data_IF_018833084311
#
_entry.id   IF_018833084311
#
_cell.length_a   1.000
_cell.length_b   1.000
_cell.length_c   1.000
_cell.angle_alpha   90.00
_cell.angle_beta   90.00
_cell.angle_gamma   90.00
#
_symmetry.space_group_name_H-M   'P 1'
#
loop_
_entity.id
_entity.type
_entity.pdbx_description
1 polymer ?
#
# COMPACT_ATOMS: atom_id res chain seq x y z
N UNK A 1 -1.13 -13.61 -17.33
CA UNK A 1 -0.68 -13.55 -16.26
C UNK A 1 -1.17 -12.42 -15.40
N UNK A 2 -0.68 -11.99 -13.94
CA UNK A 2 -0.58 -11.00 -13.26
C UNK A 2 0.80 -10.22 -13.64
N UNK A 3 1.56 -10.91 -12.88
CA UNK A 3 2.63 -10.25 -12.78
C UNK A 3 3.74 -10.52 -13.83
N UNK A 4 3.17 -10.09 -15.22
CA UNK A 4 3.82 -10.02 -16.60
C UNK A 4 3.79 -8.77 -16.93
N UNK A 5 4.69 -7.52 -17.33
CA UNK A 5 4.80 -6.43 -17.81
C UNK A 5 3.96 -6.55 -19.36
N UNK A 6 3.44 -5.13 -18.99
CA UNK A 6 2.54 -3.95 -19.67
C UNK A 6 3.30 -3.47 -20.50
N UNK A 7 3.04 -2.99 -21.80
CA UNK A 7 4.03 -2.07 -22.57
C UNK A 7 3.23 -0.41 -22.19
N UNK A 8 3.97 0.29 -22.32
CA UNK A 8 4.00 1.52 -21.88
C UNK A 8 2.62 2.20 -22.09
N UNK A 9 1.92 2.07 -23.46
CA UNK A 9 0.83 2.67 -24.01
C UNK A 9 -0.39 1.90 -23.79
N UNK A 10 -0.21 0.59 -23.22
CA UNK A 10 -1.62 -0.60 -22.63
C UNK A 10 -2.00 0.51 -21.43
N UNK A 11 -2.25 1.56 -21.16
CA UNK A 11 -2.55 1.92 -19.53
C UNK A 11 -4.25 1.13 -19.19
N UNK A 12 -4.79 1.02 -20.26
CA UNK A 12 -6.47 0.51 -19.91
C UNK A 12 -6.04 -1.18 -19.50
N UNK A 13 -5.02 -2.00 -19.89
CA UNK A 13 -4.94 -2.96 -19.85
C UNK A 13 -3.69 -3.43 -18.36
N UNK A 14 -3.32 -2.28 -18.09
CA UNK A 14 -2.61 -2.20 -16.41
C UNK A 14 -3.52 -2.34 -15.87
N UNK A 15 -4.41 -0.85 -16.04
CA UNK A 15 -5.16 -0.72 -15.02
C UNK A 15 -6.46 -1.83 -14.50
N UNK A 16 -7.13 -2.79 -15.21
CA UNK A 16 -7.56 -4.03 -15.46
C UNK A 16 -7.03 -4.94 -14.77
N UNK A 17 -6.08 -4.61 -14.68
CA UNK A 17 -5.04 -6.00 -14.22
C UNK A 17 -4.75 -5.31 -12.33
N UNK A 18 -4.28 -4.20 -12.50
CA UNK A 18 -4.79 -3.77 -11.00
C UNK A 18 -5.57 -4.14 -10.19
N UNK A 19 -7.32 -4.02 -10.96
CA UNK A 19 -8.57 -3.90 -10.69
C UNK A 19 -8.73 -5.32 -9.95
N UNK A 20 -8.60 -6.22 -10.84
CA UNK A 20 -8.57 -7.82 -10.91
C UNK A 20 -7.52 -8.04 -9.24
N UNK A 21 -6.87 -7.78 -9.46
CA UNK A 21 -5.91 -8.53 -8.28
C UNK A 21 -6.40 -7.76 -6.70
N UNK A 22 -6.63 -6.21 -6.76
CA UNK A 22 -7.34 -5.72 -5.98
C UNK A 22 -8.61 -6.30 -5.11
N UNK A 23 -9.49 -6.54 -6.13
CA UNK A 23 -10.41 -7.52 -6.67
C UNK A 23 -10.64 -8.63 -5.57
N UNK A 24 -9.51 -9.21 -6.28
CA UNK A 24 -9.16 -10.67 -5.39
C UNK A 24 -8.77 -10.32 -4.08
N UNK A 25 -8.12 -9.84 -4.08
CA UNK A 25 -7.35 -9.22 -2.42
C UNK A 25 -8.99 -8.91 -1.74
N UNK A 26 -9.47 -8.04 -1.98
CA UNK A 26 -10.59 -7.49 -1.24
C UNK A 26 -11.72 -9.25 -0.93
N UNK A 27 -11.89 -9.62 -1.90
CA UNK A 27 -12.44 -10.96 -1.54
C UNK A 27 -12.28 -12.20 -0.33
N UNK A 28 -10.59 -11.99 -0.49
CA UNK A 28 -9.36 -12.73 1.12
C UNK A 28 -9.55 -11.92 1.91
N UNK A 29 -10.47 -10.95 2.42
CA UNK A 29 -9.98 -10.29 3.43
C UNK A 29 -10.10 -11.08 5.23
N UNK A 30 -11.42 -12.18 4.69
CA UNK A 30 -11.21 -12.93 5.86
C UNK A 30 -10.92 -14.15 6.25
N UNK A 31 -10.27 -14.48 4.80
CA UNK A 31 -9.31 -16.14 4.84
C UNK A 31 -7.76 -16.00 5.00
N UNK A 32 -7.36 -14.66 4.90
CA UNK A 32 -6.38 -14.21 5.19
C UNK A 32 -5.43 -14.19 3.64
N UNK A 33 -4.28 -13.56 3.29
CA UNK A 33 -3.19 -13.05 2.31
C UNK A 33 -1.83 -14.45 1.89
N UNK A 34 -1.83 -14.80 3.02
CA UNK A 34 -0.60 -15.77 2.98
C UNK A 34 -0.72 -16.71 1.51
N UNK A 35 -1.34 -17.15 0.92
CA UNK A 35 -1.43 -17.75 -0.28
C UNK A 35 -0.88 -16.81 -1.54
N UNK A 36 -1.65 -15.44 -1.28
CA UNK A 36 -0.74 -14.31 -2.28
C UNK A 36 0.49 -13.68 -2.08
N UNK A 37 1.00 -13.78 -0.79
CA UNK A 37 2.31 -13.90 -0.13
C UNK A 37 3.10 -14.77 -0.32
N UNK A 38 3.11 -15.90 -0.83
CA UNK A 38 4.22 -17.22 -0.60
C UNK A 38 4.05 -17.46 -2.69
N UNK A 39 2.85 -17.02 -3.28
CA UNK A 39 2.68 -17.22 -4.62
C UNK A 39 3.73 -15.83 -5.03
N UNK A 40 3.56 -14.54 -4.67
CA UNK A 40 4.31 -13.68 -4.93
C UNK A 40 6.10 -14.04 -4.64
N UNK A 41 6.05 -14.23 -3.38
CA UNK A 41 7.66 -14.59 -3.10
C UNK A 41 8.25 -15.92 -4.10
N UNK A 42 7.44 -16.83 -4.62
CA UNK A 42 7.54 -17.94 -5.37
C UNK A 42 7.74 -16.90 -6.66
N UNK A 43 7.12 -16.32 -7.21
CA UNK A 43 7.63 -15.85 -8.40
C UNK A 43 9.03 -14.66 -8.50
N UNK A 44 9.23 -14.04 -7.68
CA UNK A 44 10.17 -13.08 -7.24
C UNK A 44 11.61 -14.13 -7.17
N UNK A 45 11.19 -15.07 -6.34
CA UNK A 45 12.60 -16.21 -5.65
C UNK A 45 13.06 -16.63 -7.48
N UNK A 46 11.85 -17.02 -8.36
CA UNK A 46 12.16 -17.96 -9.54
C UNK A 46 13.23 -16.80 -10.19
N UNK A 47 12.88 -15.80 -10.39
CA UNK A 47 13.53 -14.68 -11.08
C UNK A 47 14.74 -13.86 -10.82
N UNK A 48 15.08 -14.33 -9.37
CA UNK A 48 16.74 -13.14 -8.86
C UNK A 48 17.83 -14.02 -9.53
N UNK A 49 17.75 -15.02 -9.82
CA UNK A 49 19.06 -15.40 -10.87
C UNK A 49 19.09 -14.95 -12.29
N UNK A 50 17.86 -14.89 -12.78
CA UNK A 50 17.57 -14.12 -13.94
C UNK A 50 18.29 -12.58 -14.72
N UNK A 51 18.85 -12.31 -15.83
CA UNK A 51 19.24 -11.66 -16.09
C UNK A 51 18.18 -10.61 -16.15
N UNK A 52 16.99 -10.86 -16.66
CA UNK A 52 15.52 -10.29 -17.34
C UNK A 52 15.01 -10.14 -15.97
N UNK A 53 14.36 -9.55 -15.29
CA UNK A 53 13.23 -9.23 -14.33
C UNK A 53 11.89 -8.98 -14.48
N UNK A 54 11.33 -9.64 -15.39
CA UNK A 54 9.91 -8.99 -15.67
C UNK A 54 9.00 -9.14 -14.98
N UNK A 55 9.10 -9.81 -13.65
CA UNK A 55 8.35 -10.43 -12.46
C UNK A 55 8.33 -8.54 -11.68
N UNK A 56 9.21 -8.31 -11.25
CA UNK A 56 9.82 -7.28 -10.24
C UNK A 56 9.55 -5.94 -11.47
N UNK A 57 9.91 -5.71 -12.60
CA UNK A 57 9.41 -4.37 -13.72
C UNK A 57 7.22 -5.00 -13.55
N UNK A 58 7.00 -5.72 -13.36
CA UNK A 58 5.37 -5.73 -13.43
C UNK A 58 5.06 -5.12 -12.26
N UNK A 59 5.39 -5.83 -10.69
CA UNK A 59 5.45 -5.27 -9.62
C UNK A 59 5.69 -3.41 -9.63
N UNK A 60 6.12 -3.04 -10.04
CA UNK A 60 6.95 -1.85 -10.27
C UNK A 60 5.61 -0.77 -11.28
N UNK A 61 5.38 -1.17 -12.48
CA UNK A 61 4.01 -0.61 -12.90
C UNK A 61 2.57 -1.06 -12.02
N UNK A 62 2.05 -2.30 -11.18
CA UNK A 62 1.47 -2.27 -10.59
C UNK A 62 1.17 -1.50 -9.11
N UNK A 63 2.70 -1.12 -8.44
CA UNK A 63 3.23 -0.39 -7.41
C UNK A 63 2.35 0.94 -7.61
N UNK A 64 3.09 1.72 -8.83
CA UNK A 64 2.91 3.03 -9.47
C UNK A 64 1.39 3.10 -10.03
N UNK A 65 0.81 2.51 -10.66
CA UNK A 65 -0.66 2.17 -10.70
C UNK A 65 -1.50 2.33 -9.45
N UNK A 66 -1.48 1.13 -8.93
CA UNK A 66 -1.85 1.75 -7.04
C UNK A 66 -1.90 3.07 -6.66
N UNK A 67 -0.36 3.51 -6.34
CA UNK A 67 -0.43 4.84 -6.36
C UNK A 67 -1.43 6.06 -6.46
N UNK A 68 -1.20 6.01 -7.76
CA UNK A 68 -2.19 7.03 -8.94
C UNK A 68 -3.78 6.87 -8.90
N UNK A 69 -4.30 5.24 -8.45
CA UNK A 69 -5.44 5.36 -8.13
C UNK A 69 -5.59 5.76 -6.59
N UNK A 70 -5.23 5.67 -5.86
CA UNK A 70 -5.23 5.79 -4.43
C UNK A 70 -5.60 7.16 -4.24
N UNK A 71 -4.34 8.11 -4.56
CA UNK A 71 -4.82 9.61 -4.76
C UNK A 71 -5.73 9.77 -5.55
N UNK A 72 -6.48 8.89 -6.48
CA UNK A 72 -7.48 9.68 -7.45
C UNK A 72 -8.84 9.23 -6.41
N UNK A 73 -8.92 8.26 -5.69
CA UNK A 73 -10.01 7.52 -5.44
C UNK A 73 -10.25 8.46 -4.07
N UNK A 74 -9.38 9.55 -3.47
CA UNK A 74 -9.06 10.17 -2.38
C UNK A 74 -10.37 11.44 -2.98
N UNK A 75 -9.38 11.96 -3.93
CA UNK A 75 -10.48 13.32 -4.57
C UNK A 75 -11.39 13.27 -4.85
N UNK A 76 -11.81 12.00 -5.75
CA UNK A 76 -13.45 11.54 -6.45
C UNK A 76 -14.55 11.53 -5.15
N UNK A 77 -13.97 10.76 -4.03
CA UNK A 77 -15.47 10.59 -3.16
C UNK A 77 -14.91 10.10 -1.56
N UNK A 78 -15.14 10.85 -0.79
CA UNK A 78 -15.17 9.99 0.72
C UNK A 78 -16.05 9.11 1.10
N UNK A 79 -16.63 8.53 -0.09
CA UNK A 79 -17.29 7.52 -0.16
C UNK A 79 -17.11 5.64 -0.30
N UNK A 80 -16.18 5.57 -0.73
CA UNK A 80 -15.40 4.58 -1.78
C UNK A 80 -14.88 3.64 -0.73
N UNK A 81 -14.30 3.57 0.40
CA UNK A 81 -13.18 3.44 1.82
C UNK A 81 -12.82 2.37 1.30
N UNK A 82 -14.21 1.17 1.14
CA UNK A 82 -13.97 -0.35 0.92
C UNK A 82 -12.97 -0.77 -0.32
N UNK A 83 -13.31 0.03 -1.22
CA UNK A 83 -12.17 -0.07 -2.35
C UNK A 83 -10.73 0.46 -2.45
N UNK A 84 -10.91 1.81 -1.90
CA UNK A 84 -9.59 2.52 -1.42
C UNK A 84 -8.94 0.97 -0.03
N UNK A 85 -9.55 1.02 0.97
CA UNK A 85 -9.02 -0.27 1.57
C UNK A 85 -8.12 -1.25 1.24
N UNK A 86 -8.81 -1.66 -0.53
CA UNK A 86 -8.60 -2.82 -0.97
C UNK A 86 -7.29 -2.41 -1.63
N UNK A 87 -7.02 -1.62 -2.46
CA UNK A 87 -5.85 -0.59 -2.89
C UNK A 87 -4.82 -0.87 -1.90
N UNK A 88 -5.13 -0.04 -1.17
CA UNK A 88 -4.13 -0.03 0.21
C UNK A 88 -3.45 -1.53 0.57
N UNK A 89 -4.58 -2.35 0.56
CA UNK A 89 -3.94 -3.68 1.12
C UNK A 89 -3.07 -4.40 -0.10
N UNK A 90 -3.50 -4.63 -0.88
CA UNK A 90 -3.12 -5.07 -2.01
C UNK A 90 -1.62 -3.80 -2.45
N UNK A 91 -1.45 -2.78 -2.17
CA UNK A 91 -0.16 -2.21 -2.16
C UNK A 91 0.97 -2.79 -0.95
N UNK A 92 -0.53 -2.93 0.34
CA UNK A 92 1.12 -3.40 1.71
C UNK A 92 1.32 -4.80 1.01
N UNK A 93 0.77 -5.35 0.70
CA UNK A 93 1.05 -7.08 0.04
C UNK A 93 2.28 -7.11 -0.71
N UNK A 94 2.04 -6.22 -1.62
CA UNK A 94 3.57 -6.36 -2.49
C UNK A 94 4.65 -5.85 -1.51
N UNK A 95 4.60 -4.30 -1.33
CA UNK A 95 5.33 -4.07 0.08
C UNK A 95 6.29 -4.81 1.19
N UNK A 96 5.21 -5.55 1.53
CA UNK A 96 5.87 -6.59 2.81
C UNK A 96 6.85 -7.66 2.20
N UNK A 97 6.27 -7.60 0.63
CA UNK A 97 7.25 -8.55 -0.04
C UNK A 97 8.54 -7.98 -0.42
N UNK A 98 8.11 -7.00 -1.33
CA UNK A 98 9.25 -6.05 -2.04
C UNK A 98 9.50 -4.47 -1.52
N UNK A 99 9.72 -4.12 -0.20
CA UNK A 99 9.31 -2.97 0.19
C UNK A 99 10.14 -1.78 -0.76
N UNK A 100 11.15 -2.15 -1.35
CA UNK A 100 12.40 -1.16 -2.05
C UNK A 100 11.06 -0.63 -3.11
N UNK A 101 10.03 -1.25 -3.83
CA UNK A 101 8.86 -0.26 -4.82
C UNK A 101 8.66 0.76 -4.36
N UNK A 102 8.59 0.72 -2.80
CA UNK A 102 7.59 2.18 -2.19
C UNK A 102 8.49 3.20 -1.72
N UNK A 103 9.99 3.05 -1.62
CA UNK A 103 10.48 3.91 -0.67
C UNK A 103 10.40 5.38 -1.86
N UNK A 104 10.12 5.50 -2.75
CA UNK A 104 9.71 6.70 -3.51
C UNK A 104 8.44 7.51 -3.80
N UNK A 105 7.80 6.92 -2.97
CA UNK A 105 6.27 7.04 -2.71
C UNK A 105 5.95 7.23 -0.96
N UNK A 106 7.16 7.08 -0.41
CA UNK A 106 6.93 7.77 0.91
C UNK A 106 6.93 8.69 1.83
N UNK A 107 7.15 9.78 0.79
CA UNK A 107 6.55 11.22 0.89
C UNK A 107 5.03 11.57 0.94
N UNK A 108 4.12 10.44 -0.04
CA UNK A 108 3.36 11.11 -0.07
C UNK A 108 1.95 10.25 0.43
N UNK A 109 2.81 8.80 0.93
CA UNK A 109 2.27 8.13 1.90
C UNK A 109 2.27 9.18 3.23
N UNK A 110 3.18 9.58 3.86
CA UNK A 110 3.24 10.17 5.03
C UNK A 110 2.06 11.62 4.95
N UNK A 111 2.36 12.69 3.72
CA UNK A 111 1.03 13.02 3.49
C UNK A 111 -0.16 12.92 3.51
N UNK A 112 -0.43 11.95 3.39
CA UNK A 112 -1.62 11.07 3.45
C UNK A 112 -2.26 11.02 4.78
N UNK A 113 -1.48 10.37 5.34
CA UNK A 113 -1.41 9.73 7.28
C UNK A 113 -1.65 11.19 7.99
N UNK A 114 -1.34 12.89 7.54
CA UNK A 114 -1.29 13.73 7.95
C UNK A 114 -2.76 14.31 7.72
N UNK A 115 -2.90 14.16 6.69
CA UNK A 115 -4.48 14.94 5.91
C UNK A 115 -5.84 14.28 6.26
N UNK A 116 -5.47 12.97 6.69
CA UNK A 116 -6.72 12.02 6.66
C UNK A 116 -6.63 11.08 8.14
N UNK A 117 -6.68 12.53 8.77
CA UNK A 117 -6.32 11.42 10.21
C UNK A 117 -8.22 10.80 10.55
N UNK A 118 -9.15 11.60 10.11
CA UNK A 118 -10.74 11.16 10.01
C UNK A 118 -11.04 9.63 8.93
N UNK A 119 -10.18 8.93 8.30
CA UNK A 119 -10.68 8.23 7.41
C UNK A 119 -10.52 7.07 7.95
N UNK A 120 -11.50 6.49 7.67
CA UNK A 120 -11.48 4.90 8.02
C UNK A 120 -10.18 3.84 9.00
N UNK A 121 -10.81 3.59 9.89
CA UNK A 121 -9.25 2.68 10.37
C UNK A 121 -8.48 1.94 9.72
N UNK A 122 -8.87 1.44 8.65
CA UNK A 122 -8.27 0.42 8.10
C UNK A 122 -7.42 0.85 7.15
N UNK A 123 -7.69 2.46 6.78
CA UNK A 123 -6.95 2.99 5.69
C UNK A 123 -5.68 3.56 6.29
N UNK A 124 -5.44 4.26 7.67
CA UNK A 124 -4.54 4.03 8.21
C UNK A 124 -3.76 3.09 8.80
N UNK A 125 -4.81 2.04 9.55
CA UNK A 125 -3.91 0.95 9.26
C UNK A 125 -3.00 0.55 8.71
N UNK A 126 -3.06 0.20 7.08
CA UNK A 126 -2.63 -0.59 6.25
C UNK A 126 -1.78 1.32 5.81
N UNK A 127 -1.90 2.27 5.53
CA UNK A 127 -0.43 3.24 5.82
C UNK A 127 0.41 3.34 6.32
N UNK A 128 -0.07 3.01 7.62
CA UNK A 128 1.38 2.90 8.97
C UNK A 128 1.90 1.77 8.44
N UNK A 129 1.56 0.11 8.26
CA UNK A 129 2.00 -0.75 8.11
C UNK A 129 2.89 -0.93 6.53
N UNK A 130 2.68 0.12 5.76
CA UNK A 130 3.40 0.21 4.65
C UNK A 130 4.67 1.37 4.99
N UNK A 131 4.67 2.68 5.47
CA UNK A 131 5.52 3.32 6.39
C UNK A 131 6.69 3.01 7.05
N UNK A 132 5.86 2.04 7.96
CA UNK A 132 6.70 1.21 8.83
C UNK A 132 8.05 0.29 7.88
N UNK A 133 7.74 0.13 7.04
CA UNK A 133 8.99 -1.44 5.86
C UNK A 133 9.42 -0.34 5.18
N UNK A 134 9.36 0.99 4.62
CA UNK A 134 9.83 1.66 3.73
C UNK A 134 10.66 2.97 4.41
N UNK A 135 10.04 3.36 5.50
CA UNK A 135 11.10 4.25 5.78
C UNK A 135 12.43 4.19 6.47
N UNK A 136 12.12 2.80 6.69
CA UNK A 136 13.74 2.79 6.99
C UNK A 136 14.46 2.23 6.18
N UNK A 137 14.37 1.95 4.69
CA UNK A 137 15.25 2.02 3.39
C UNK A 137 15.24 3.06 2.88
N UNK A 138 14.83 4.08 3.37
CA UNK A 138 14.96 5.67 2.73
C UNK A 138 16.78 6.06 3.15
N UNK A 139 16.88 6.28 2.18
CA UNK A 139 18.20 7.03 2.19
C UNK A 139 18.57 8.62 2.43
N UNK A 140 19.13 8.53 3.71
CA UNK A 140 18.79 9.90 3.96
C UNK A 140 17.69 10.88 3.85
N UNK A 141 16.44 10.53 5.25
CA UNK A 141 15.40 11.02 5.23
C UNK A 141 16.24 12.30 6.35
N UNK A 142 14.95 13.44 5.61
CA UNK A 142 15.52 14.60 6.28
C UNK A 142 15.23 14.71 7.99
N UNK A 143 15.80 15.43 8.58
CA UNK A 143 15.19 15.15 10.54
C UNK A 143 14.04 15.71 10.50
N UNK A 144 13.31 17.02 9.37
CA UNK A 144 11.96 17.52 9.74
C UNK A 144 11.15 16.39 9.66
N UNK A 145 11.36 15.49 8.14
CA UNK A 145 10.44 14.46 7.38
C UNK A 145 10.41 13.50 9.06
N UNK A 146 11.45 13.25 9.35
CA UNK A 146 11.09 12.08 10.81
C UNK A 146 10.53 12.60 11.87
N UNK A 147 10.66 13.92 12.57
CA UNK A 147 9.99 14.31 13.36
C UNK A 147 8.87 14.42 13.01
N UNK A 148 8.20 15.03 11.85
CA UNK A 148 7.06 15.14 11.53
C UNK A 148 6.12 13.85 11.35
N UNK A 149 6.64 12.72 11.15
CA UNK A 149 6.17 11.40 11.09
C UNK A 149 5.80 10.46 12.43
N UNK A 150 7.08 10.72 13.16
CA UNK A 150 6.66 10.87 14.65
C UNK A 150 5.42 11.33 15.21
N UNK A 151 5.74 12.81 15.34
CA UNK A 151 4.44 13.18 15.74
C UNK A 151 2.62 12.92 15.56
N UNK A 152 2.98 12.52 14.30
CA UNK A 152 1.59 12.25 13.50
C UNK A 152 1.22 10.72 13.82
N UNK A 153 2.26 9.79 13.99
CA UNK A 153 2.12 8.41 14.43
C UNK A 153 1.91 8.45 16.44
N UNK A 154 2.23 9.11 16.85
CA UNK A 154 1.78 9.20 18.25
C UNK A 154 0.06 9.91 17.94
N UNK A 155 -0.11 10.94 17.74
CA UNK A 155 -1.07 11.35 17.44
C UNK A 155 -2.53 10.45 17.20
N UNK A 156 -2.43 9.79 15.99
CA UNK A 156 -2.73 8.41 15.71
C UNK A 156 -3.35 7.02 17.29
N UNK A 157 -2.20 7.13 17.57
CA UNK A 157 -1.67 6.36 18.36
C UNK A 157 -2.36 6.40 19.82
N UNK A 158 -2.99 8.06 19.85
CA UNK A 158 -3.62 8.50 21.40
C UNK A 158 -4.91 8.42 20.99
N UNK A 159 -5.12 8.67 19.73
CA UNK A 159 -6.92 8.33 19.29
C UNK A 159 -7.36 7.63 18.77
N UNK A 160 -6.37 6.88 18.85
CA UNK A 160 -7.08 4.68 18.75
C UNK A 160 -7.26 4.55 20.24
N UNK A 161 -6.33 5.02 20.65
CA UNK A 161 -6.56 4.62 22.47
C UNK A 161 -8.00 5.20 23.26
N UNK A 162 -8.19 6.72 22.67
CA UNK A 162 -9.35 7.32 22.95
C UNK A 162 -10.66 6.60 22.57
N UNK A 163 -10.69 5.62 20.90
CA UNK A 163 -12.12 5.46 20.66
C UNK A 163 -11.82 4.06 21.14
N UNK A 164 -10.84 3.50 21.82
CA UNK A 164 -11.03 1.82 22.55
C UNK A 164 -11.70 2.12 23.66
N UNK A 165 -11.26 3.55 24.47
CA UNK A 165 -11.87 3.39 26.11
C UNK A 165 -13.31 4.00 25.71
N UNK A 166 -13.82 4.95 24.64
CA UNK A 166 -15.14 5.25 24.75
C UNK A 166 -16.07 4.25 24.31
N UNK A 167 -15.56 3.19 23.23
CA UNK A 167 -16.09 1.69 23.49
C UNK A 167 -16.77 1.16 24.29
N UNK A 168 -15.78 0.83 25.35
CA UNK A 168 -15.86 -0.03 26.76
C UNK A 168 -17.05 0.74 27.52
N UNK A 169 -17.14 2.06 27.62
CA UNK A 169 -17.61 2.69 27.96
C UNK A 169 -19.32 2.62 27.48
N UNK A 170 -20.21 2.75 26.36
CA UNK A 170 -20.97 2.13 25.97
C UNK A 170 -21.56 1.12 25.85
#
# INVERSE_FOLDING_TARGET
MWFSPVREKETVKLLRKVVNITDVVAACKDTGYEWFEQFLRSLLKKEECEKVKPVEKACKQIVECLVQNIMRLEEISGQNNQRLVACLATLHLLTKIRPELMVQYTMVLQTYLRCNENSDPHVLHYVARILEVTVPLMEHPSESFVAQLEEDMVKLTLKHGKMVLESCVA
#
